data_IF_381059150863
#
_entry.id   IF_381059150863
#
_cell.length_a   1.000
_cell.length_b   1.000
_cell.length_c   1.000
_cell.angle_alpha   90.00
_cell.angle_beta   90.00
_cell.angle_gamma   90.00
#
_symmetry.space_group_name_H-M   'P 1'
#
loop_
_entity.id
_entity.type
_entity.pdbx_description
1 polymer ?
#
# COMPACT_ATOMS: atom_id res chain seq x y z
N UNK A 1 -5.30 9.22 22.51
CA UNK A 1 -6.04 8.77 23.89
C UNK A 1 -5.76 7.35 24.33
N UNK A 2 -6.30 6.23 23.57
CA UNK A 2 -6.64 5.28 24.14
C UNK A 2 -5.70 4.26 24.75
N UNK A 3 -4.27 4.49 24.10
CA UNK A 3 -3.07 4.04 24.62
C UNK A 3 -2.53 4.11 26.08
N UNK A 4 -2.70 5.58 26.52
CA UNK A 4 -2.50 6.22 27.84
C UNK A 4 -3.51 5.92 28.98
N UNK A 5 -5.12 6.01 28.49
CA UNK A 5 -5.77 5.88 29.50
C UNK A 5 -6.36 4.53 29.37
N UNK A 6 -7.11 3.75 30.81
CA UNK A 6 -7.39 2.95 30.86
C UNK A 6 -8.85 3.10 30.07
N UNK A 7 -9.56 1.48 30.12
CA UNK A 7 -10.82 1.34 28.95
C UNK A 7 -11.95 1.78 29.95
N UNK A 8 -12.12 1.80 31.35
CA UNK A 8 -13.07 2.30 32.09
C UNK A 8 -13.00 4.05 32.46
N UNK A 9 -12.22 4.82 31.92
CA UNK A 9 -12.04 6.10 31.80
C UNK A 9 -12.79 6.88 30.90
N UNK A 10 -13.29 7.81 31.27
CA UNK A 10 -14.42 8.69 30.56
C UNK A 10 -13.26 9.26 28.96
N UNK A 11 -12.26 9.34 29.25
CA UNK A 11 -11.50 10.08 28.13
C UNK A 11 -11.31 8.56 27.21
N UNK A 12 -10.99 7.50 27.35
CA UNK A 12 -11.09 6.34 26.81
C UNK A 12 -12.52 6.17 26.03
N UNK A 13 -13.23 5.83 26.51
CA UNK A 13 -14.74 5.73 26.02
C UNK A 13 -14.90 6.78 24.95
N UNK A 14 -14.77 7.80 25.19
CA UNK A 14 -14.94 9.15 24.58
C UNK A 14 -13.95 9.07 23.15
N UNK A 15 -13.22 8.85 23.55
CA UNK A 15 -11.79 8.80 22.42
C UNK A 15 -12.72 7.28 21.25
N UNK A 16 -12.91 6.37 21.46
CA UNK A 16 -13.51 5.16 21.10
C UNK A 16 -15.14 5.72 20.34
N UNK A 17 -15.65 6.13 20.98
CA UNK A 17 -16.97 6.97 20.09
C UNK A 17 -16.71 7.38 19.20
N UNK A 18 -15.52 8.75 19.31
CA UNK A 18 -15.44 9.66 18.56
C UNK A 18 -14.64 8.67 16.96
N UNK A 19 -13.53 8.03 17.47
CA UNK A 19 -13.32 6.57 16.46
C UNK A 19 -13.96 6.30 16.22
N UNK A 20 -15.38 5.71 16.73
CA UNK A 20 -16.30 4.71 15.78
C UNK A 20 -17.08 5.87 15.05
N UNK A 21 -17.44 7.22 15.36
CA UNK A 21 -18.22 8.05 14.40
C UNK A 21 -17.32 8.03 13.37
N UNK A 22 -16.45 8.37 13.37
CA UNK A 22 -15.28 8.87 11.98
C UNK A 22 -15.16 7.54 10.94
N UNK A 23 -15.27 6.46 11.73
CA UNK A 23 -15.04 5.18 10.66
C UNK A 23 -16.35 4.90 10.08
N UNK A 24 -17.93 5.28 10.91
CA UNK A 24 -18.32 5.08 10.22
C UNK A 24 -18.46 6.15 9.36
N UNK A 25 -18.41 7.40 9.27
CA UNK A 25 -18.47 8.40 8.28
C UNK A 25 -17.51 8.20 7.15
N UNK A 26 -16.72 7.63 7.45
CA UNK A 26 -15.59 7.49 6.26
C UNK A 26 -16.11 5.95 5.67
N UNK A 27 -16.63 4.80 6.02
CA UNK A 27 -17.13 3.71 5.72
C UNK A 27 -18.22 4.19 4.63
N UNK A 28 -19.12 4.57 5.33
CA UNK A 28 -20.28 5.57 4.49
C UNK A 28 -19.94 6.40 3.33
N UNK A 29 -19.01 6.69 3.19
CA UNK A 29 -18.18 7.78 2.18
C UNK A 29 -17.32 6.68 1.12
N UNK A 30 -17.18 5.42 1.84
CA UNK A 30 -16.25 4.41 0.96
C UNK A 30 -17.54 3.31 0.50
N UNK A 31 -18.59 3.36 0.59
CA UNK A 31 -19.95 2.58 0.08
C UNK A 31 -19.49 1.10 1.01
N UNK A 32 -19.30 0.91 1.93
CA UNK A 32 -19.27 -0.53 3.21
C UNK A 32 -20.39 -0.78 3.61
N UNK A 33 -21.51 0.47 3.42
CA UNK A 33 -22.88 -0.08 3.61
C UNK A 33 -23.48 -0.90 2.09
N UNK A 34 -24.47 -1.24 2.75
CA UNK A 34 -25.51 -2.24 1.76
C UNK A 34 -26.11 -1.57 1.29
N UNK A 35 -26.01 -0.63 0.17
CA UNK A 35 -26.90 0.35 -0.46
C UNK A 35 -27.12 -1.05 -1.81
N UNK A 36 -28.27 -1.13 -1.98
CA UNK A 36 -28.84 -2.28 -3.09
C UNK A 36 -29.04 -0.89 -3.93
N UNK A 37 -28.65 -0.85 -5.40
CA UNK A 37 -29.28 -0.44 -6.53
C UNK A 37 -30.15 -1.00 -7.00
N UNK A 38 -31.28 -0.54 -6.67
CA UNK A 38 -32.30 -0.57 -7.43
C UNK A 38 -32.24 -0.34 -9.05
N UNK A 39 -32.65 -1.23 -10.15
CA UNK A 39 -32.09 -1.12 -11.46
C UNK A 39 -32.42 0.41 -11.75
N UNK A 40 -31.31 0.71 -13.01
CA UNK A 40 -31.31 1.46 -13.58
C UNK A 40 -29.95 1.82 -14.62
N UNK A 41 -29.78 1.84 -15.78
CA UNK A 41 -28.67 1.98 -16.82
C UNK A 41 -28.99 3.21 -16.67
N UNK A 42 -27.70 3.90 -15.72
CA UNK A 42 -27.54 5.24 -15.71
C UNK A 42 -25.97 5.47 -15.66
N UNK A 43 -25.11 6.36 -16.69
CA UNK A 43 -23.38 6.48 -16.00
C UNK A 43 -23.21 6.68 -15.15
N UNK A 44 -22.39 5.94 -14.69
CA UNK A 44 -21.98 6.46 -12.93
C UNK A 44 -21.78 7.34 -12.67
N UNK A 45 -22.02 8.74 -12.54
CA UNK A 45 -21.65 9.91 -11.87
C UNK A 45 -20.75 9.58 -10.53
N UNK A 46 -20.09 9.46 -10.64
CA UNK A 46 -18.92 9.47 -9.49
C UNK A 46 -19.04 10.49 -8.30
N UNK A 47 -19.87 10.41 -7.46
CA UNK A 47 -19.74 10.99 -6.39
C UNK A 47 -18.67 11.87 -5.84
N UNK A 48 -18.64 12.84 -5.14
CA UNK A 48 -16.98 13.44 -4.45
C UNK A 48 -16.85 12.49 -3.19
N UNK A 49 -17.81 12.01 -2.72
CA UNK A 49 -17.59 10.87 -1.50
C UNK A 49 -17.03 9.45 -1.95
N UNK A 50 -16.98 9.20 -2.60
CA UNK A 50 -16.80 8.44 -3.79
C UNK A 50 -15.35 8.24 -3.87
N UNK A 51 -15.23 9.15 -4.65
CA UNK A 51 -13.72 9.56 -4.85
C UNK A 51 -12.84 10.30 -3.94
N UNK A 52 -13.52 10.35 -2.97
CA UNK A 52 -12.37 10.76 -1.26
C UNK A 52 -11.92 9.70 -1.24
N UNK A 53 -12.86 8.42 -0.69
CA UNK A 53 -13.32 7.02 -0.87
C UNK A 53 -11.89 6.28 -1.31
N UNK A 54 -11.94 6.61 -2.33
CA UNK A 54 -10.99 6.09 -3.86
C UNK A 54 -9.84 6.44 -3.28
N UNK A 55 -9.55 7.91 -3.21
CA UNK A 55 -8.16 8.57 -2.93
C UNK A 55 -7.24 8.32 -1.43
N UNK A 56 -7.91 8.08 -0.58
CA UNK A 56 -7.77 7.36 0.83
C UNK A 56 -7.56 5.73 0.42
N UNK A 57 -8.27 5.18 -0.40
CA UNK A 57 -8.00 3.67 -0.31
C UNK A 57 -6.59 3.38 -0.95
N UNK A 58 -6.30 4.27 -2.36
CA UNK A 58 -5.25 4.48 -3.01
C UNK A 58 -4.02 4.40 -2.84
N UNK A 59 -4.04 5.96 -1.71
CA UNK A 59 -2.81 6.33 -0.93
C UNK A 59 -2.27 5.27 0.31
N UNK A 60 -3.06 5.03 0.53
CA UNK A 60 -2.86 3.43 1.78
C UNK A 60 -2.28 2.05 0.81
N UNK A 61 -2.95 1.53 0.27
CA UNK A 61 -2.23 0.19 -0.77
C UNK A 61 -0.70 0.99 -1.38
N UNK A 62 -0.76 2.17 -1.78
CA UNK A 62 0.75 2.72 -1.91
C UNK A 62 1.74 2.73 -1.42
N UNK A 63 1.62 3.35 -0.09
CA UNK A 63 1.87 2.85 1.54
C UNK A 63 2.48 1.82 1.47
N UNK A 64 1.63 0.78 1.61
CA UNK A 64 1.82 -0.53 1.95
C UNK A 64 2.81 -0.93 0.52
N UNK A 65 2.97 -0.96 -0.31
CA UNK A 65 3.57 -1.28 -1.59
C UNK A 65 4.84 -0.71 -1.37
N UNK A 66 4.91 0.48 -0.87
CA UNK A 66 6.23 1.50 -0.31
C UNK A 66 6.95 0.39 0.69
N UNK A 67 5.98 0.43 2.19
CA UNK A 67 6.84 -0.58 2.87
C UNK A 67 7.08 -1.98 2.72
N UNK A 68 7.00 -2.51 2.03
CA UNK A 68 6.88 -3.79 0.83
C UNK A 68 8.60 -4.00 0.15
N UNK A 69 8.46 -2.70 -0.52
CA UNK A 69 9.57 -2.61 -1.61
C UNK A 69 10.99 -2.14 -0.40
N UNK A 70 10.20 -1.29 0.41
CA UNK A 70 11.77 -0.91 2.31
C UNK A 70 12.13 -1.72 2.60
N UNK A 71 11.27 -3.21 2.90
CA UNK A 71 11.82 -4.20 3.67
C UNK A 71 12.68 -4.89 3.77
N UNK A 72 13.65 -5.24 4.72
CA UNK A 72 14.93 -5.78 4.11
C UNK A 72 14.51 -7.57 3.47
N UNK A 73 13.72 -8.17 4.09
CA UNK A 73 13.79 -9.62 3.33
C UNK A 73 12.57 -9.37 2.09
N UNK A 74 12.41 -8.26 1.31
CA UNK A 74 11.91 -8.32 -0.06
C UNK A 74 12.94 -8.18 -1.17
N UNK A 75 14.14 -7.96 -0.80
CA UNK A 75 15.18 -7.70 -1.78
C UNK A 75 15.49 -9.00 -2.80
N UNK A 76 14.98 -9.86 -2.85
CA UNK A 76 14.85 -10.95 -4.08
C UNK A 76 13.46 -10.80 -4.95
N UNK A 77 12.60 -10.12 -4.17
CA UNK A 77 11.47 -10.25 -4.82
C UNK A 77 10.89 -8.82 -5.70
N UNK A 78 11.93 -7.16 -5.02
CA UNK A 78 11.69 -6.18 -5.75
C UNK A 78 11.58 -6.21 -7.48
N UNK A 79 12.49 -7.08 -8.10
CA UNK A 79 12.14 -6.77 -9.76
C UNK A 79 11.71 -8.06 -10.22
N UNK A 80 11.48 -8.16 -11.40
CA UNK A 80 11.91 -9.35 -12.24
C UNK A 80 13.04 -10.41 -12.08
N UNK A 81 12.50 -11.57 -12.07
CA UNK A 81 13.73 -12.24 -12.10
C UNK A 81 14.05 -12.79 -13.49
N UNK A 82 15.33 -12.79 -13.05
CA UNK A 82 16.24 -12.94 -14.79
C UNK A 82 16.88 -14.20 -14.78
N UNK A 83 15.70 -15.22 -15.87
CA UNK A 83 16.67 -16.27 -15.44
C UNK A 83 18.33 -16.88 -16.13
N UNK A 84 18.06 -16.11 -17.23
CA UNK A 84 19.97 -16.51 -18.07
C UNK A 84 20.59 -15.42 -17.08
N UNK A 85 20.58 -14.34 -16.56
CA UNK A 85 21.26 -13.76 -15.71
C UNK A 85 21.90 -14.26 -14.15
N UNK A 86 20.68 -15.08 -13.55
CA UNK A 86 21.14 -16.03 -12.68
C UNK A 86 21.68 -17.27 -12.61
N UNK A 87 21.44 -17.67 -13.83
CA UNK A 87 21.72 -19.30 -14.19
C UNK A 87 21.13 -20.26 -14.29
N UNK A 88 19.80 -19.65 -14.05
CA UNK A 88 18.72 -20.86 -13.61
C UNK A 88 17.50 -20.44 -14.63
N UNK A 89 18.15 -21.42 -16.04
CA UNK A 89 17.16 -21.44 -17.15
C UNK A 89 15.73 -21.97 -17.17
N UNK A 90 16.19 -23.24 -16.25
CA UNK A 90 14.41 -23.95 -16.03
C UNK A 90 13.61 -22.57 -15.17
N UNK A 91 13.85 -21.87 -14.65
CA UNK A 91 12.75 -20.56 -14.21
C UNK A 91 11.36 -21.15 -14.86
N UNK A 92 11.68 -20.82 -15.77
CA UNK A 92 9.93 -20.33 -16.53
C UNK A 92 9.63 -21.99 -17.34
N UNK A 93 10.28 -23.25 -16.76
CA UNK A 93 9.65 -24.49 -16.59
C UNK A 93 8.77 -24.26 -15.66
N UNK A 94 9.17 -24.27 -14.17
CA UNK A 94 8.39 -24.32 -13.26
C UNK A 94 7.57 -23.15 -13.26
N UNK A 95 8.00 -22.07 -13.32
CA UNK A 95 7.10 -20.70 -13.16
C UNK A 95 6.60 -20.01 -14.11
N UNK A 96 5.09 -20.37 -14.12
CA UNK A 96 4.31 -19.93 -15.30
C UNK A 96 3.97 -18.06 -15.69
N UNK A 97 3.59 -18.04 -14.07
CA UNK A 97 3.15 -16.42 -13.99
C UNK A 97 4.46 -15.66 -13.21
N UNK A 98 5.34 -15.85 -13.46
CA UNK A 98 5.97 -14.58 -13.24
C UNK A 98 5.59 -13.65 -12.46
N UNK A 99 6.44 -12.41 -11.13
CA UNK A 99 5.46 -11.63 -10.68
C UNK A 99 6.73 -11.26 -9.79
N UNK A 100 6.78 -9.84 -9.19
CA UNK A 100 7.77 -8.87 -8.58
C UNK A 100 6.89 -7.94 -8.35
N UNK A 101 7.40 -7.42 -7.13
CA UNK A 101 7.01 -5.29 -6.78
C UNK A 101 7.08 -4.68 -7.44
N UNK A 102 8.25 -4.76 -8.42
CA UNK A 102 7.93 -3.31 -9.19
C UNK A 102 6.85 -3.56 -10.77
N UNK A 103 6.77 -5.07 -10.78
CA UNK A 103 5.13 -4.94 -11.95
C UNK A 103 3.79 -4.66 -11.12
N UNK A 104 4.20 -5.33 -9.80
CA UNK A 104 2.71 -5.02 -9.23
C UNK A 104 2.34 -3.57 -9.42
N UNK A 105 3.42 -2.64 -8.84
CA UNK A 105 3.63 -1.07 -8.87
C UNK A 105 2.93 -0.70 -10.38
N UNK A 106 3.91 -0.95 -11.05
CA UNK A 106 3.34 -0.63 -13.00
C UNK A 106 2.15 -0.66 -12.72
N UNK A 107 2.01 -1.89 -12.53
CA UNK A 107 0.18 -2.14 -12.81
C UNK A 107 -1.02 -1.51 -11.84
N UNK A 108 -0.16 -1.07 -10.71
CA UNK A 108 -0.90 -0.07 -9.69
C UNK A 108 -1.37 0.83 -10.65
N UNK A 109 -0.01 1.79 -10.65
CA UNK A 109 -0.50 3.03 -11.18
C UNK A 109 -1.17 2.63 -12.52
N UNK A 110 -0.91 2.20 -13.64
CA UNK A 110 -1.37 1.64 -15.15
C UNK A 110 -2.97 1.50 -14.73
N UNK A 111 -3.59 1.25 -13.37
CA UNK A 111 -4.99 1.16 -13.33
C UNK A 111 -5.39 -0.38 -13.44
N UNK A 112 -4.70 -1.06 -13.71
CA UNK A 112 -4.87 -3.01 -13.94
C UNK A 112 -5.48 -3.44 -12.98
N UNK A 113 -5.47 -2.89 -11.58
CA UNK A 113 -6.62 -3.40 -10.48
C UNK A 113 -8.09 -2.69 -10.42
N UNK A 114 -8.99 -3.47 -10.22
CA UNK A 114 -10.02 -2.58 -10.29
C UNK A 114 -10.80 -3.04 -9.26
N UNK A 115 -10.30 -4.31 -7.95
CA UNK A 115 -10.59 -4.84 -7.25
C UNK A 115 -9.06 -4.69 -6.38
N UNK A 116 -9.16 -4.66 -4.89
CA UNK A 116 -8.44 -4.93 -3.76
C UNK A 116 -7.78 -6.43 -3.76
N UNK A 117 -8.98 -7.29 -3.99
CA UNK A 117 -8.64 -8.81 -4.19
C UNK A 117 -7.79 -9.11 -5.31
N UNK A 118 -7.70 -8.38 -6.39
CA UNK A 118 -7.03 -8.81 -7.16
C UNK A 118 -5.23 -8.50 -7.35
N UNK A 119 -5.13 -7.11 -6.58
CA UNK A 119 -3.87 -6.67 -6.70
C UNK A 119 -3.23 -7.53 -5.06
N UNK A 120 -4.39 -8.24 -4.28
CA UNK A 120 -3.69 -9.01 -3.12
C UNK A 120 -3.21 -10.16 -3.79
N UNK A 121 -3.72 -10.79 -4.77
CA UNK A 121 -3.57 -12.10 -5.47
C UNK A 121 -1.99 -12.12 -6.19
N UNK A 122 -2.15 -10.43 -6.45
CA UNK A 122 -0.44 -10.78 -7.58
C UNK A 122 0.44 -10.64 -6.47
N UNK A 123 0.45 -9.82 -5.29
CA UNK A 123 0.88 -10.22 -3.94
C UNK A 123 1.68 -11.43 -3.66
N UNK A 124 0.58 -12.33 -3.17
CA UNK A 124 0.25 -13.49 -2.82
C UNK A 124 1.22 -14.14 -3.89
N UNK A 125 0.98 -13.97 -5.13
CA UNK A 125 1.73 -14.92 -6.33
C UNK A 125 3.17 -14.98 -6.42
N UNK A 126 3.60 -13.50 -6.08
CA UNK A 126 5.20 -13.10 -5.66
C UNK A 126 5.40 -14.62 -4.31
N UNK A 127 4.94 -14.16 -3.45
CA UNK A 127 5.31 -15.36 -2.24
C UNK A 127 5.44 -16.69 -2.56
N UNK A 128 4.61 -17.08 -3.08
CA UNK A 128 4.15 -18.22 -3.67
C UNK A 128 4.98 -19.35 -4.73
N UNK A 129 5.05 -18.53 -5.93
CA UNK A 129 6.52 -18.25 -6.92
C UNK A 129 7.62 -18.73 -5.98
N UNK A 130 7.97 -17.83 -5.32
CA UNK A 130 9.35 -18.28 -4.33
C UNK A 130 9.09 -19.39 -3.65
N UNK A 131 8.08 -19.94 -2.84
CA UNK A 131 7.99 -21.25 -2.41
C UNK A 131 8.22 -22.18 -3.21
N UNK A 132 7.69 -22.13 -4.38
CA UNK A 132 7.20 -23.07 -5.40
C UNK A 132 8.71 -23.73 -5.87
N UNK A 133 9.89 -22.41 -6.38
CA UNK A 133 11.30 -23.11 -6.51
C UNK A 133 12.11 -22.88 -5.66
N UNK A 134 11.99 -22.46 -4.54
CA UNK A 134 13.08 -22.42 -3.58
C UNK A 134 12.65 -23.30 -2.26
N UNK A 135 11.22 -23.77 -2.75
CA UNK A 135 10.91 -24.97 -1.06
C UNK A 135 11.00 -23.83 0.11
N UNK A 136 10.31 -24.04 0.76
CA UNK A 136 10.03 -23.36 2.56
C UNK A 136 10.96 -23.19 3.20
N UNK A 137 11.89 -24.42 3.35
CA UNK A 137 13.12 -24.23 4.09
C UNK A 137 14.35 -23.16 3.47
N UNK A 138 14.37 -23.25 2.15
CA UNK A 138 15.56 -22.28 1.57
C UNK A 138 15.44 -20.52 2.52
N UNK A 139 16.61 -20.17 2.52
CA UNK A 139 16.57 -18.64 2.60
C UNK A 139 15.42 -17.64 1.97
N UNK A 140 15.41 -18.09 0.59
CA UNK A 140 14.86 -17.34 0.02
C UNK A 140 13.13 -17.68 -0.14
N UNK A 141 13.06 -18.98 0.70
CA UNK A 141 11.11 -19.27 0.78
C UNK A 141 10.96 -18.91 2.26
N UNK A 142 11.99 -18.44 3.35
CA UNK A 142 11.71 -18.40 4.64
C UNK A 142 11.55 -17.11 4.34
N UNK A 143 12.20 -16.18 3.52
CA UNK A 143 11.97 -14.27 3.15
C UNK A 143 10.41 -14.85 2.41
N UNK A 144 10.14 -15.18 1.92
CA UNK A 144 8.98 -14.91 0.87
C UNK A 144 7.91 -15.38 2.09
N UNK A 145 7.71 -16.73 3.17
CA UNK A 145 6.99 -16.68 4.27
C UNK A 145 6.71 -15.40 5.17
N UNK A 146 7.76 -14.54 5.27
CA UNK A 146 7.83 -13.39 6.09
C UNK A 146 7.17 -12.20 5.90
N UNK A 147 7.18 -11.92 4.32
CA UNK A 147 6.99 -11.33 3.49
C UNK A 147 5.43 -11.80 3.03
N UNK A 148 4.81 -12.79 3.32
CA UNK A 148 3.70 -12.88 3.12
C UNK A 148 3.04 -12.80 4.49
N UNK A 149 3.34 -12.82 5.61
CA UNK A 149 2.73 -12.41 6.60
C UNK A 149 2.71 -10.93 7.23
N UNK A 150 4.02 -10.34 6.79
CA UNK A 150 3.78 -8.80 6.83
C UNK A 150 2.94 -8.48 5.68
N UNK A 151 2.43 -8.82 4.61
CA UNK A 151 1.69 -8.33 3.71
C UNK A 151 0.36 -8.26 4.68
N UNK A 152 0.28 -9.65 4.72
CA UNK A 152 -1.62 -9.82 5.80
C UNK A 152 -1.11 -9.11 7.00
N UNK A 153 -0.47 -8.51 7.55
CA UNK A 153 -0.17 -7.94 8.61
C UNK A 153 -0.84 -6.33 8.22
N UNK A 154 -0.01 -5.81 7.05
CA UNK A 154 -0.63 -4.57 6.64
C UNK A 154 -1.57 -4.69 6.03
N UNK A 155 -2.26 -4.84 5.54
CA UNK A 155 -3.26 -5.09 4.94
C UNK A 155 -4.45 -4.88 5.92
N UNK A 156 -3.96 -6.16 7.17
CA UNK A 156 -5.52 -5.47 8.37
C UNK A 156 -5.09 -4.54 9.19
N UNK A 157 -3.69 -4.03 9.54
CA UNK A 157 -3.44 -2.83 9.95
C UNK A 157 -3.88 -0.93 9.62
N UNK A 158 -3.85 -1.24 8.51
CA UNK A 158 -4.25 -0.44 7.37
C UNK A 158 -6.59 -0.28 7.19
N UNK A 159 -6.46 -1.38 7.27
CA UNK A 159 -8.58 -1.27 7.13
C UNK A 159 -8.53 -1.81 5.71
N UNK A 160 -7.73 -2.41 4.76
CA UNK A 160 -8.01 -3.01 3.71
C UNK A 160 -8.39 -3.91 3.76
N UNK A 161 -9.74 -4.12 3.06
CA UNK A 161 -10.19 -5.66 2.93
C UNK A 161 -10.48 -6.33 1.43
N UNK A 162 -10.59 -7.18 0.95
CA UNK A 162 -10.59 -7.83 -0.35
C UNK A 162 -12.02 -7.00 -1.28
N UNK A 163 -12.53 -6.84 -0.58
CA UNK A 163 -13.95 -6.53 -1.32
C UNK A 163 -14.03 -5.44 -2.04
N UNK A 164 -13.00 -4.14 -1.78
CA UNK A 164 -13.06 -2.71 -1.74
C UNK A 164 -12.84 -2.82 -3.02
N UNK A 165 -13.51 -2.29 -4.22
CA UNK A 165 -13.27 -1.48 -5.38
C UNK A 165 -12.12 -0.59 -5.46
N UNK A 166 -10.80 -0.47 -6.55
CA UNK A 166 -10.02 0.11 -6.64
C UNK A 166 -10.28 1.37 -8.17
N UNK A 167 -10.50 2.54 -7.97
CA UNK A 167 -10.86 3.57 -9.38
C UNK A 167 -9.87 4.12 -9.42
N UNK A 168 -9.36 3.79 -10.44
CA UNK A 168 -7.96 4.75 -11.00
C UNK A 168 -8.73 6.10 -11.50
N UNK A 169 -7.37 7.48 -10.84
CA UNK A 169 -8.00 8.73 -11.39
C UNK A 169 -7.74 8.43 -12.43
N UNK A 170 -8.47 8.96 -13.55
CA UNK A 170 -8.05 9.23 -15.03
C UNK A 170 -7.33 10.29 -15.26
N UNK A 171 -6.36 9.60 -16.11
CA UNK A 171 -6.00 10.53 -17.10
C UNK A 171 -7.47 11.67 -17.91
N UNK A 172 -7.57 12.57 -17.44
CA UNK A 172 -8.07 13.45 -18.93
C UNK A 172 -7.88 12.43 -20.33
N UNK A 173 -8.71 11.68 -20.24
CA UNK A 173 -8.76 10.74 -21.53
C UNK A 173 -7.69 11.15 -22.47
N UNK A 174 -6.66 11.12 -23.28
CA UNK A 174 -6.04 10.79 -24.20
C UNK A 174 -6.57 10.21 -25.11
N UNK A 175 -7.64 10.08 -26.72
CA UNK A 175 -7.68 9.13 -27.53
C UNK A 175 -6.93 7.88 -27.70
N UNK A 176 -7.46 7.22 -27.59
CA UNK A 176 -7.08 5.36 -27.62
C UNK A 176 -6.06 5.72 -28.87
N UNK A 177 -4.60 5.22 -28.26
CA UNK A 177 -3.05 5.06 -29.05
C UNK A 177 -3.74 3.42 -29.61
N UNK A 178 -3.41 2.29 -30.11
CA UNK A 178 -3.32 1.75 -31.03
C UNK A 178 -2.72 0.27 -30.26
N UNK A 179 -3.07 -0.40 -29.60
CA UNK A 179 -3.07 -1.91 -28.91
C UNK A 179 -1.42 -2.28 -29.70
N UNK A 180 -0.60 -2.40 -28.49
CA UNK A 180 0.80 -3.00 -29.39
C UNK A 180 0.42 -4.66 -29.46
N UNK A 181 1.01 -4.89 -30.93
CA UNK A 181 0.68 -6.32 -31.92
C UNK A 181 1.21 -7.63 -30.34
N UNK A 182 0.60 -8.36 -29.89
CA UNK A 182 0.44 -9.67 -29.62
C UNK A 182 1.44 -10.57 -30.65
N UNK A 183 2.81 -10.54 -30.50
CA UNK A 183 3.39 -11.23 -31.17
C UNK A 183 2.78 -13.17 -29.98
N UNK A 184 1.96 -13.79 -31.44
CA UNK A 184 1.83 -15.45 -31.09
C UNK A 184 2.86 -16.35 -31.21
N UNK A 185 3.06 -17.30 -30.59
CA UNK A 185 3.87 -18.69 -30.21
C UNK A 185 4.15 -19.13 -31.81
N UNK A 186 5.12 -19.12 -32.50
CA UNK A 186 4.98 -20.41 -33.71
C UNK A 186 4.91 -21.92 -32.74
N UNK A 187 4.33 -22.32 -33.35
CA UNK A 187 4.11 -24.03 -33.16
C UNK A 187 5.34 -25.02 -34.12
N UNK A 188 5.82 -25.75 -32.74
CA UNK A 188 6.49 -27.26 -33.10
C UNK A 188 6.87 -28.27 -34.04
N UNK A 189 8.04 -29.07 -34.07
CA UNK A 189 8.39 -29.85 -34.81
C UNK A 189 9.17 -30.83 -33.56
N UNK A 190 9.23 -32.15 -33.72
CA UNK A 190 9.77 -33.18 -32.89
C UNK A 190 11.06 -33.72 -32.91
N UNK A 191 11.63 -34.13 -32.25
CA UNK A 191 12.34 -35.36 -32.36
C UNK A 191 12.56 -35.74 -30.57
N UNK A 192 11.86 -37.08 -30.77
CA UNK A 192 12.02 -38.01 -29.45
C UNK A 192 13.30 -38.71 -29.01
N UNK A 193 13.13 -39.10 -27.72
CA UNK A 193 13.98 -40.03 -26.90
C UNK A 193 15.38 -39.90 -25.75
N UNK A 194 14.84 -39.94 -25.03
CA UNK A 194 15.74 -40.83 -23.65
C UNK A 194 16.24 -40.37 -22.64
N UNK A 195 15.88 -40.55 -21.49
CA UNK A 195 16.32 -41.04 -20.53
C UNK A 195 17.77 -40.33 -19.68
N UNK A 196 17.64 -40.34 -18.33
CA UNK A 196 18.18 -40.49 -17.71
C UNK A 196 18.40 -39.53 -16.64
N UNK A 197 18.86 -39.06 -15.42
CA UNK A 197 19.12 -38.35 -14.18
C UNK A 197 20.53 -39.10 -14.11
N UNK A 198 21.82 -38.08 -13.48
CA UNK A 198 22.07 -38.74 -12.05
C UNK A 198 22.64 -37.21 -11.85
N UNK A 199 23.59 -37.04 -10.56
CA UNK A 199 23.04 -36.27 -9.34
C UNK A 199 23.87 -34.83 -9.04
N UNK A 200 23.78 -33.99 -8.06
CA UNK A 200 24.66 -33.19 -7.47
C UNK A 200 26.08 -33.55 -7.09
N UNK A 201 27.45 -32.89 -7.05
CA UNK A 201 27.87 -31.93 -5.86
C UNK A 201 27.44 -30.79 -5.63
N UNK A 202 27.29 -30.05 -4.63
CA UNK A 202 28.37 -30.21 -2.95
C UNK A 202 29.10 -29.15 -3.36
N UNK A 203 28.33 -28.01 -2.68
CA UNK A 203 29.24 -26.56 -2.41
C UNK A 203 30.78 -26.98 -1.66
N UNK A 204 31.71 -26.13 -1.98
CA UNK A 204 32.79 -25.72 -1.11
C UNK A 204 33.21 -24.12 -1.53
N UNK A 205 34.01 -22.99 -0.40
CA UNK A 205 33.79 -22.17 -0.38
C UNK A 205 35.25 -22.25 -1.04
N UNK A 206 35.41 -20.48 -1.81
CA UNK A 206 36.80 -19.76 -1.81
C UNK A 206 36.30 -18.44 -2.18
N UNK A 207 37.20 -17.94 -1.37
CA UNK A 207 37.43 -16.51 -0.76
C UNK A 207 37.88 -15.84 -1.84
N UNK A 208 37.43 -14.09 -2.06
CA UNK A 208 38.24 -12.92 -2.88
C UNK A 208 39.49 -13.10 -3.56
N UNK A 209 39.84 -11.57 -4.32
CA UNK A 209 39.10 -10.67 -4.34
C UNK A 209 39.17 -9.64 -5.24
N UNK A 210 38.38 -8.87 -5.14
CA UNK A 210 38.26 -7.62 -6.57
C UNK A 210 37.93 -7.35 -7.56
N UNK A 211 37.29 -6.78 -8.51
CA UNK A 211 37.56 -5.28 -8.88
C UNK A 211 36.54 -4.22 -8.95
N UNK A 212 37.15 -3.28 -8.72
CA UNK A 212 36.69 -2.00 -8.76
C UNK A 212 36.42 -1.44 -9.66
N UNK A 213 35.50 -0.98 -10.29
CA UNK A 213 35.17 0.34 -11.57
C UNK A 213 34.35 1.14 -11.12
N UNK A 214 34.74 2.33 -11.05
CA UNK A 214 34.85 3.88 -10.39
C UNK A 214 33.43 3.97 -11.39
N UNK A 215 32.80 4.75 -10.60
CA UNK A 215 31.51 5.59 -11.19
C UNK A 215 31.57 6.99 -11.19
N UNK A 216 32.57 7.73 -11.73
CA UNK A 216 32.65 8.93 -11.88
C UNK A 216 31.95 9.43 -13.41
N UNK A 217 31.56 10.96 -13.34
CA UNK A 217 30.87 11.45 -14.44
C UNK A 217 29.38 11.08 -14.94
N UNK A 218 28.23 10.75 -14.36
CA UNK A 218 26.95 10.48 -14.78
C UNK A 218 26.43 12.27 -14.31
N UNK A 219 25.97 12.85 -15.57
CA UNK A 219 25.46 14.43 -14.75
C UNK A 219 23.84 14.50 -14.44
N UNK A 220 23.89 15.87 -13.42
CA UNK A 220 22.91 15.85 -12.31
C UNK A 220 21.93 15.68 -13.38
N UNK A 221 20.67 15.14 -12.93
CA UNK A 221 19.49 14.69 -12.82
C UNK A 221 18.88 16.57 -12.73
N UNK A 222 18.21 16.50 -13.77
CA UNK A 222 16.96 18.09 -13.89
C UNK A 222 16.78 18.05 -12.40
N UNK A 223 16.21 19.12 -11.30
CA UNK A 223 15.71 18.82 -10.47
C UNK A 223 14.22 18.96 -10.85
N UNK A 224 13.27 17.88 -10.05
CA UNK A 224 11.95 17.97 -10.34
C UNK A 224 11.02 18.87 -10.20
N UNK A 225 10.38 19.56 -11.16
CA UNK A 225 9.12 20.06 -11.47
C UNK A 225 8.44 20.46 -10.52
N UNK A 226 8.42 21.55 -9.70
CA UNK A 226 7.32 21.51 -8.25
C UNK A 226 6.14 20.96 -8.85
N UNK A 227 6.01 19.45 -8.03
CA UNK A 227 4.63 19.06 -8.21
C UNK A 227 3.31 19.98 -7.67
N UNK A 228 2.37 20.54 -8.80
CA UNK A 228 1.20 20.99 -8.73
C UNK A 228 0.29 20.04 -8.14
N UNK A 229 -0.30 20.39 -7.08
CA UNK A 229 -1.31 18.89 -6.50
C UNK A 229 -2.20 19.22 -7.41
N UNK A 230 -2.89 18.08 -7.98
CA UNK A 230 -3.32 17.58 -8.86
C UNK A 230 -5.50 18.37 -8.07
N UNK A 231 -5.88 18.58 -9.01
CA UNK A 231 -7.06 18.70 -8.56
C UNK A 231 -8.27 18.09 -7.64
N UNK A 232 -7.89 16.57 -8.22
CA UNK A 232 -8.48 15.39 -7.40
C UNK A 232 -8.21 15.75 -6.00
N UNK A 233 -6.61 15.82 -5.69
CA UNK A 233 -6.28 15.65 -4.58
C UNK A 233 -6.39 17.17 -3.46
N UNK A 234 -6.71 17.95 -4.49
CA UNK A 234 -7.73 19.23 -3.46
C UNK A 234 -9.06 19.34 -3.56
N UNK A 235 -9.74 18.26 -4.33
CA UNK A 235 -10.93 17.94 -3.35
C UNK A 235 -11.22 16.91 -2.74
N UNK A 236 -10.10 15.73 -2.41
CA UNK A 236 -9.97 15.10 -1.34
C UNK A 236 -9.88 16.07 -0.50
N UNK A 237 -8.71 16.97 0.23
CA UNK A 237 -8.55 17.92 0.96
C UNK A 237 -9.85 18.39 1.85
N UNK A 238 -10.85 19.28 0.55
CA UNK A 238 -12.09 19.28 0.98
C UNK A 238 -13.07 18.82 1.91
N UNK A 239 -12.84 17.48 1.19
CA UNK A 239 -13.47 16.29 2.04
C UNK A 239 -13.30 15.98 2.98
N UNK A 240 -11.85 15.74 3.68
CA UNK A 240 -11.57 15.83 4.78
C UNK A 240 -11.80 17.18 5.91
N UNK A 241 -12.35 17.82 5.24
CA UNK A 241 -12.42 18.58 6.48
C UNK A 241 -14.26 18.72 6.59
N UNK A 242 -14.80 18.20 5.74
CA UNK A 242 -16.51 17.86 5.78
C UNK A 242 -16.22 16.29 7.18
N UNK A 243 -15.24 15.87 7.02
CA UNK A 243 -15.53 14.53 8.18
C UNK A 243 -14.86 15.11 9.44
N UNK A 244 -14.21 15.70 9.83
CA UNK A 244 -13.67 16.68 10.96
C UNK A 244 -14.19 17.37 11.23
N UNK A 245 -15.06 18.65 11.09
CA UNK A 245 -15.58 19.32 11.12
C UNK A 245 -16.89 18.71 12.27
N UNK A 246 -17.72 17.84 12.02
CA UNK A 246 -18.71 16.89 12.97
C UNK A 246 -17.87 16.74 14.41
N UNK A 247 -16.62 15.76 13.98
CA UNK A 247 -15.78 15.35 15.37
C UNK A 247 -15.83 16.18 16.25
N UNK A 248 -15.37 17.74 15.79
CA UNK A 248 -15.01 19.04 16.69
C UNK A 248 -16.22 19.16 17.19
N UNK A 249 -17.23 18.96 16.99
CA UNK A 249 -18.45 19.20 17.66
C UNK A 249 -19.31 18.13 18.62
N UNK A 250 -18.57 17.06 18.69
CA UNK A 250 -19.19 15.88 19.61
C UNK A 250 -18.91 16.72 21.20
N UNK A 251 -19.70 15.79 21.70
CA UNK A 251 -19.99 16.55 23.49
C UNK A 251 -18.63 16.62 24.15
N UNK A 252 -17.53 15.67 24.06
CA UNK A 252 -16.21 16.24 24.91
C UNK A 252 -15.02 16.75 23.74
N UNK A 253 -15.36 17.01 22.61
CA UNK A 253 -14.25 16.94 21.53
C UNK A 253 -13.39 18.20 22.16
N UNK A 254 -13.73 18.98 22.95
CA UNK A 254 -12.93 20.31 23.19
C UNK A 254 -11.53 19.47 24.27
N UNK A 255 -11.43 18.56 24.69
CA UNK A 255 -10.54 17.85 25.48
C UNK A 255 -9.56 17.20 24.18
N UNK A 256 -9.61 16.94 22.47
CA UNK A 256 -8.99 16.34 21.87
C UNK A 256 -8.53 17.18 21.10
N UNK A 257 -9.12 18.75 21.10
CA UNK A 257 -8.98 20.32 20.42
C UNK A 257 -7.30 20.50 20.53
N UNK A 258 -6.86 20.57 21.12
CA UNK A 258 -5.29 20.93 22.51
C UNK A 258 -4.19 19.85 22.24
N UNK A 259 -3.55 20.01 21.69
CA UNK A 259 -1.48 18.92 22.42
C UNK A 259 -2.61 19.39 23.81
N UNK A 260 -1.80 17.72 24.24
CA UNK A 260 -1.59 17.21 25.56
C UNK A 260 -0.39 18.13 26.14
N UNK A 261 -0.46 18.59 27.28
CA UNK A 261 0.43 19.63 28.25
C UNK A 261 0.92 18.45 29.08
N UNK A 262 1.85 17.61 29.09
CA UNK A 262 2.44 16.35 30.18
C UNK A 262 2.42 17.55 31.25
N UNK A 263 3.13 18.56 31.17
CA UNK A 263 3.63 19.41 32.92
C UNK A 263 2.55 19.55 33.32
N UNK A 264 1.77 20.23 32.87
CA UNK A 264 0.48 21.05 33.47
C UNK A 264 -0.19 19.95 33.45
N UNK A 265 -0.47 18.31 33.55
CA UNK A 265 -1.49 17.62 33.89
C UNK A 265 -0.74 16.77 35.00
N UNK A 266 0.38 16.93 35.00
CA UNK A 266 1.48 15.97 36.08
C UNK A 266 1.59 14.91 35.48
N UNK A 267 1.69 14.29 34.26
CA UNK A 267 1.83 13.30 33.57
C UNK A 267 3.18 12.83 33.27
N UNK A 268 4.66 12.31 34.29
CA UNK A 268 5.71 12.34 33.88
C UNK A 268 5.55 11.21 32.94
N UNK A 269 5.20 9.84 32.56
CA UNK A 269 5.57 9.45 31.86
C UNK A 269 4.49 8.95 30.35
N UNK A 270 4.47 10.29 30.15
CA UNK A 270 3.23 10.21 28.80
C UNK A 270 3.94 10.41 27.15
N UNK A 271 5.75 11.10 27.29
CA UNK A 271 5.88 10.61 26.40
C UNK A 271 6.84 9.77 26.21
N UNK A 272 6.84 8.66 27.74
CA UNK A 272 6.85 7.49 27.32
C UNK A 272 6.72 6.48 26.63
N UNK A 273 5.13 7.06 26.37
CA UNK A 273 4.59 6.15 26.17
C UNK A 273 3.39 6.77 24.77
N UNK A 274 3.10 7.75 24.57
CA UNK A 274 2.54 8.70 23.32
C UNK A 274 3.36 9.18 22.49
N UNK A 275 4.20 8.15 21.66
CA UNK A 275 5.37 8.40 20.83
C UNK A 275 4.87 9.16 19.64
N UNK A 276 3.78 9.69 19.32
CA UNK A 276 3.34 10.37 18.18
C UNK A 276 2.15 11.41 18.84
N UNK A 277 1.94 12.45 19.65
CA UNK A 277 0.90 13.09 20.16
C UNK A 277 -0.05 13.70 18.91
N UNK A 278 -1.31 13.79 18.83
CA UNK A 278 -1.88 14.26 17.79
C UNK A 278 -3.31 15.01 18.68
N UNK A 279 -3.54 16.22 17.94
CA UNK A 279 -5.15 16.71 18.34
C UNK A 279 -5.79 16.98 17.49
N UNK A 280 -7.03 17.54 17.42
CA UNK A 280 -7.74 17.71 16.49
C UNK A 280 -7.50 19.13 15.95
N UNK A 281 -7.42 20.53 17.02
CA UNK A 281 -7.16 21.48 16.33
C UNK A 281 -5.70 21.70 15.22
N UNK A 282 -4.29 20.49 15.30
CA UNK A 282 -3.28 20.47 14.95
C UNK A 282 -3.54 20.11 13.82
N UNK A 283 -4.75 19.22 13.62
CA UNK A 283 -5.09 18.24 12.32
C UNK A 283 -5.94 19.58 11.38
N UNK A 284 -6.35 20.50 11.68
CA UNK A 284 -7.52 21.56 11.14
C UNK A 284 -6.72 22.38 11.10
N UNK A 285 -5.76 22.65 11.43
CA UNK A 285 -4.54 23.73 11.08
C UNK A 285 -3.69 23.48 9.77
N UNK A 286 -3.46 21.51 10.15
CA UNK A 286 -2.29 21.06 8.91
C UNK A 286 -3.34 21.10 7.60
N UNK A 287 -4.88 20.63 7.72
CA UNK A 287 -5.79 20.87 6.28
C UNK A 287 -5.82 21.96 5.76
N UNK A 288 -5.57 22.87 6.86
CA UNK A 288 -5.69 24.63 6.75
C UNK A 288 -4.46 25.32 5.67
N UNK A 289 -3.19 24.39 6.56
CA UNK A 289 -2.01 24.85 5.66
C UNK A 289 -1.79 23.99 4.46
N UNK A 290 -2.51 23.03 4.12
CA UNK A 290 -2.39 21.89 3.07
C UNK A 290 -1.14 21.27 3.45
N UNK A 291 -1.12 20.44 4.82
CA UNK A 291 0.25 20.13 4.74
C UNK A 291 0.10 18.32 4.83
N UNK A 292 -1.26 18.00 4.09
CA UNK A 292 -1.06 16.44 3.85
C UNK A 292 -0.63 16.35 2.50
N UNK A 293 0.22 15.45 2.10
CA UNK A 293 0.59 15.43 0.48
C UNK A 293 -0.80 14.67 0.35
N UNK A 294 -1.68 13.40 0.91
CA UNK A 294 -2.78 12.91 1.01
C UNK A 294 -3.72 12.50 1.59
N UNK A 295 -5.31 12.55 1.16
CA UNK A 295 -6.07 12.38 2.27
C UNK A 295 -5.80 11.24 3.35
N UNK A 296 -4.57 10.44 2.91
CA UNK A 296 -4.78 9.05 3.98
C UNK A 296 -3.68 9.41 4.93
N UNK A 297 -2.67 10.53 5.25
CA UNK A 297 -2.17 11.09 6.19
C UNK A 297 -3.24 11.82 7.29
N UNK A 298 -3.89 12.35 6.59
CA UNK A 298 -5.31 13.12 7.07
C UNK A 298 -6.08 12.20 8.30
N UNK A 299 -6.50 11.20 7.68
CA UNK A 299 -6.95 9.43 8.38
C UNK A 299 -6.38 9.29 9.54
N UNK A 300 -4.52 8.63 9.52
CA UNK A 300 -3.93 8.64 10.24
C UNK A 300 -3.90 9.64 11.50
N UNK A 301 -3.62 10.80 11.27
CA UNK A 301 -3.47 11.31 12.14
C UNK A 301 -4.73 11.61 12.71
N UNK A 302 -5.81 11.13 12.49
CA UNK A 302 -7.27 11.28 12.84
C UNK A 302 -7.46 10.06 14.17
N UNK A 303 -6.70 9.28 13.70
CA UNK A 303 -6.43 7.75 14.38
C UNK A 303 -5.33 8.09 15.84
N UNK A 304 -4.47 8.88 15.68
CA UNK A 304 -3.47 9.24 16.99
C UNK A 304 -3.66 9.88 17.86
N UNK A 305 -5.02 10.67 17.90
CA UNK A 305 -5.91 11.37 18.74
C UNK A 305 -6.53 10.48 19.72
#
# INVERSE_FOLDING_TARGET
>A
ACIYNPADQWVHQSARKMEAEFEHRLASLIGMDPVAPAGGLMPVTRTPSAELANTILLSRVKAILKSLNTNQSSICFRKPVDPEAMGIPHYRDIIKRPMDLQTVGERLEQGKYTKVSELRAELDLIWSNAVIFNTEESAVGKQATAMQHFTTKKFAQDGIIETMSIIMPGPNAPKSAPAPKRAGPPAAAPVASKRRAPPAPGCSAGTSPAAAASVADLPPLPPDPPMIPSEGIQLGIRQCQQLLTPLMKEENAHFFSVPVDPKALNLPDYNDIVKKPMDLGTIDTKLAKRAYEDPGGFVDDVRLV
#
